data_IF_114122291900
#
_entry.id   IF_114122291900
#
_cell.length_a   1.000
_cell.length_b   1.000
_cell.length_c   1.000
_cell.angle_alpha   90.00
_cell.angle_beta   90.00
_cell.angle_gamma   90.00
#
_symmetry.space_group_name_H-M   'P 1'
#
loop_
_entity.id
_entity.type
_entity.pdbx_description
1 polymer ?
#
# COMPACT_ATOMS: atom_id res chain seq x y z
N UNK A 1 -10.61 44.74 30.79
CA UNK A 1 -9.35 44.19 29.96
C UNK A 1 -8.06 43.66 30.25
N UNK A 2 -7.27 44.41 31.75
CA UNK A 2 -6.59 44.05 32.22
C UNK A 2 -6.50 42.55 33.12
N UNK A 3 -8.12 42.39 33.40
CA UNK A 3 -8.27 40.99 34.08
C UNK A 3 -8.31 39.91 32.95
N UNK A 4 -8.27 40.01 31.34
CA UNK A 4 -8.59 38.74 30.12
C UNK A 4 -7.30 38.54 29.95
N UNK A 5 -6.15 39.61 30.22
CA UNK A 5 -5.09 39.74 29.57
C UNK A 5 -3.54 38.34 30.32
N UNK A 6 -4.25 38.31 31.62
CA UNK A 6 -3.76 37.82 32.35
C UNK A 6 -3.98 35.89 32.69
N UNK A 7 -2.52 35.10 32.62
CA UNK A 7 -3.00 33.81 32.92
C UNK A 7 -3.76 33.47 33.95
N UNK A 8 -4.75 32.25 33.49
CA UNK A 8 -5.88 31.71 34.82
C UNK A 8 -5.50 31.58 36.12
N UNK A 9 -4.30 31.33 36.11
CA UNK A 9 -3.51 30.69 37.44
C UNK A 9 -3.23 32.09 37.94
N UNK A 10 -2.58 32.68 37.05
CA UNK A 10 -2.76 34.29 38.13
C UNK A 10 -3.76 35.45 38.56
N UNK A 11 -4.82 34.91 38.44
CA UNK A 11 -6.32 35.57 38.62
C UNK A 11 -6.84 35.58 39.66
N UNK A 12 -6.94 36.71 40.19
CA UNK A 12 -8.15 36.46 41.70
C UNK A 12 -9.52 35.85 41.42
N UNK A 13 -10.11 35.92 42.61
CA UNK A 13 -11.74 35.38 42.39
C UNK A 13 -12.34 36.24 41.69
N UNK A 14 -12.30 37.68 41.99
CA UNK A 14 -12.60 38.95 41.64
C UNK A 14 -12.51 39.13 39.73
N UNK A 15 -11.72 38.61 39.31
CA UNK A 15 -10.96 38.97 37.88
C UNK A 15 -11.64 37.36 37.18
N UNK A 16 -11.25 36.52 37.99
CA UNK A 16 -11.83 35.36 37.52
C UNK A 16 -13.57 35.39 37.05
N UNK A 17 -14.45 36.00 38.01
CA UNK A 17 -15.71 36.09 37.97
C UNK A 17 -15.76 37.00 36.96
N UNK A 18 -15.27 38.27 36.68
CA UNK A 18 -15.07 39.29 35.90
C UNK A 18 -14.71 38.71 34.15
N UNK A 19 -14.26 37.82 34.09
CA UNK A 19 -13.83 37.45 33.02
C UNK A 19 -14.93 36.47 31.98
N UNK A 20 -15.12 35.60 33.21
CA UNK A 20 -16.82 34.74 33.41
C UNK A 20 -17.72 35.36 32.68
N UNK A 21 -17.95 36.70 33.60
CA UNK A 21 -19.50 37.61 33.02
C UNK A 21 -19.28 38.10 32.00
N UNK A 22 -18.00 38.87 31.81
CA UNK A 22 -18.06 40.10 30.48
C UNK A 22 -17.24 39.67 29.63
N UNK A 23 -16.13 38.35 29.63
CA UNK A 23 -15.64 37.95 28.79
C UNK A 23 -15.85 38.04 27.48
N UNK A 24 -17.11 37.58 26.91
CA UNK A 24 -17.74 37.43 25.84
C UNK A 24 -18.44 39.20 25.06
N UNK A 25 -18.25 40.19 26.26
CA UNK A 25 -18.73 41.41 25.53
C UNK A 25 -17.21 42.15 25.81
N UNK A 26 -16.43 41.64 25.85
CA UNK A 26 -14.71 41.67 25.05
C UNK A 26 -14.04 40.98 24.46
N UNK A 27 -14.82 40.35 24.05
CA UNK A 27 -14.46 39.32 22.62
C UNK A 27 -14.44 40.32 21.37
N UNK A 28 -13.51 40.74 20.61
CA UNK A 28 -13.99 41.48 19.09
C UNK A 28 -13.84 40.62 18.35
N UNK A 29 -15.29 40.74 17.56
CA UNK A 29 -15.89 39.92 16.56
C UNK A 29 -14.74 40.18 15.27
N UNK A 30 -14.69 39.51 14.66
CA UNK A 30 -14.14 39.42 13.28
C UNK A 30 -14.48 40.41 12.14
N UNK A 31 -16.21 40.90 12.99
CA UNK A 31 -16.66 41.74 12.11
C UNK A 31 -16.38 43.36 12.87
N UNK A 32 -16.60 43.14 13.58
CA UNK A 32 -15.45 44.62 14.78
C UNK A 32 -14.80 45.01 14.06
N UNK A 33 -13.69 44.02 13.98
CA UNK A 33 -12.26 44.33 13.23
C UNK A 33 -12.29 44.79 11.62
N UNK A 34 -13.45 44.17 11.16
CA UNK A 34 -13.43 44.48 9.65
C UNK A 34 -14.13 46.30 9.69
N UNK A 35 -14.71 46.16 10.21
CA UNK A 35 -15.76 47.59 10.67
C UNK A 35 -14.88 48.87 10.89
N UNK A 36 -13.36 48.67 12.23
CA UNK A 36 -12.50 49.60 12.32
C UNK A 36 -10.98 49.74 11.54
N UNK A 37 -11.17 48.84 10.59
CA UNK A 37 -10.18 48.82 9.75
C UNK A 37 -10.44 50.60 8.68
N UNK A 38 -8.96 50.76 8.18
CA UNK A 38 -9.22 52.03 7.68
C UNK A 38 -9.31 51.34 5.79
N UNK A 39 -10.01 52.53 5.09
CA UNK A 39 -9.35 52.25 3.89
C UNK A 39 -8.31 51.18 3.24
N UNK A 40 -7.79 51.97 3.08
CA UNK A 40 -6.17 51.33 3.14
C UNK A 40 -5.87 50.32 3.14
N UNK A 41 -6.05 49.46 4.60
CA UNK A 41 -6.22 48.30 5.38
C UNK A 41 -6.73 47.11 4.84
N UNK A 42 -8.06 47.56 4.00
CA UNK A 42 -8.98 46.71 3.85
C UNK A 42 -8.50 46.23 2.33
N UNK A 43 -7.83 47.70 1.82
CA UNK A 43 -7.31 46.86 0.04
C UNK A 43 -6.27 46.16 0.73
N UNK A 44 -5.43 46.47 1.79
CA UNK A 44 -3.96 45.35 1.71
C UNK A 44 -4.73 44.02 1.79
N UNK A 45 -5.72 44.05 2.76
CA UNK A 45 -5.91 42.96 3.20
C UNK A 45 -6.61 41.97 1.85
N UNK A 46 -7.27 42.69 1.31
CA UNK A 46 -7.80 42.12 -0.30
C UNK A 46 -6.48 42.15 -1.37
N UNK A 47 -5.47 42.96 -1.19
CA UNK A 47 -4.56 42.24 -1.85
C UNK A 47 -3.67 41.10 -1.81
N UNK A 48 -3.62 40.92 -0.39
CA UNK A 48 -3.18 39.91 0.38
C UNK A 48 -3.80 38.54 0.41
N UNK A 49 -4.87 38.33 0.51
CA UNK A 49 -5.91 37.04 0.48
C UNK A 49 -5.82 37.15 -1.14
N UNK A 50 -5.73 37.97 -2.28
CA UNK A 50 -5.48 37.34 -3.52
C UNK A 50 -4.42 36.79 -3.88
N UNK A 51 -3.25 37.45 -3.33
CA UNK A 51 -2.03 36.70 -2.95
C UNK A 51 -2.01 35.09 -2.57
N UNK A 52 -2.70 35.17 -1.52
CA UNK A 52 -2.46 33.92 -0.62
C UNK A 52 -3.45 33.11 -1.83
N UNK A 53 -4.59 33.22 -2.17
CA UNK A 53 -5.53 32.30 -3.20
C UNK A 53 -4.52 31.94 -4.29
N UNK A 54 -3.82 32.91 -4.92
CA UNK A 54 -3.09 32.85 -5.87
C UNK A 54 -2.15 31.48 -5.33
N UNK A 55 -1.46 31.61 -4.37
CA UNK A 55 -0.79 30.42 -4.28
C UNK A 55 -1.28 29.21 -3.63
N UNK A 56 -2.42 29.21 -2.94
CA UNK A 56 -2.96 28.21 -2.53
C UNK A 56 -3.00 27.00 -3.82
N UNK A 57 -3.85 27.70 -5.18
CA UNK A 57 -4.29 27.41 -6.66
C UNK A 57 -2.65 26.77 -6.83
N UNK A 58 -1.47 26.93 -6.55
CA UNK A 58 -0.30 26.39 -7.15
C UNK A 58 0.13 25.42 -6.31
N UNK A 59 -0.37 25.56 -5.10
CA UNK A 59 -0.08 24.57 -4.35
C UNK A 59 -0.12 23.06 -5.26
N UNK A 60 0.43 21.85 -4.79
CA UNK A 60 0.34 20.38 -5.78
C UNK A 60 -0.09 20.13 -4.13
N UNK A 61 -1.69 19.33 -4.84
CA UNK A 61 -2.16 18.53 -3.64
C UNK A 61 -1.45 17.15 -3.34
N UNK A 62 -0.52 17.34 -2.39
CA UNK A 62 0.17 15.75 -1.98
C UNK A 62 -0.88 14.91 -1.81
N UNK A 63 -0.80 13.96 -2.54
CA UNK A 63 -1.70 12.84 -1.92
C UNK A 63 -1.26 12.30 -0.14
N UNK A 64 -2.21 12.34 0.57
CA UNK A 64 -2.13 11.75 1.67
C UNK A 64 -2.33 10.27 2.02
N UNK A 65 -1.26 9.49 2.54
CA UNK A 65 -1.56 8.09 2.88
C UNK A 65 -1.11 8.02 3.97
N UNK A 66 -2.22 6.91 4.48
CA UNK A 66 -1.91 6.38 6.05
C UNK A 66 -0.85 5.60 6.06
N UNK A 67 -0.14 6.10 7.19
CA UNK A 67 1.23 5.71 7.19
C UNK A 67 1.66 5.26 9.13
N UNK A 68 2.32 4.41 9.25
CA UNK A 68 2.70 4.04 10.32
C UNK A 68 3.86 4.62 10.42
N UNK A 69 3.70 5.62 12.26
CA UNK A 69 4.69 6.66 12.61
C UNK A 69 5.37 6.23 13.93
N UNK A 70 5.97 6.14 14.88
CA UNK A 70 6.25 6.60 16.10
C UNK A 70 5.78 7.92 16.75
N UNK A 71 4.93 6.94 18.08
CA UNK A 71 4.46 8.34 19.09
C UNK A 71 5.50 7.64 20.43
N UNK A 72 6.19 8.94 20.77
CA UNK A 72 6.53 8.36 21.83
C UNK A 72 7.74 6.66 22.35
N UNK A 73 8.04 6.62 23.26
CA UNK A 73 8.90 5.69 23.65
C UNK A 73 7.67 4.56 23.06
N UNK A 74 7.80 3.17 22.54
CA UNK A 74 7.44 2.20 22.48
C UNK A 74 7.52 1.65 23.71
N UNK A 75 5.98 0.84 23.81
CA UNK A 75 5.91 0.40 25.59
C UNK A 75 6.83 -0.82 25.39
N UNK A 76 6.69 -1.46 26.61
CA UNK A 76 7.65 -2.69 26.80
C UNK A 76 6.69 -4.33 26.42
N UNK A 77 7.47 -4.61 25.41
CA UNK A 77 6.50 -6.20 25.10
C UNK A 77 6.83 -7.36 25.93
N UNK A 78 5.82 -8.41 26.42
CA UNK A 78 5.70 -9.41 27.25
C UNK A 78 5.36 -10.45 26.45
N UNK A 79 6.41 -11.81 27.09
CA UNK A 79 5.36 -13.13 26.85
C UNK A 79 4.37 -13.47 27.75
N UNK A 80 3.14 -13.55 27.33
CA UNK A 80 1.98 -13.62 28.15
C UNK A 80 1.63 -15.15 28.51
N UNK A 81 1.80 -15.23 29.84
CA UNK A 81 1.72 -16.35 30.64
C UNK A 81 0.28 -16.94 30.12
N UNK A 82 0.07 -18.36 29.58
CA UNK A 82 -0.84 -19.11 28.69
C UNK A 82 -1.40 -18.19 27.50
N UNK A 83 -0.71 -17.46 26.92
CA UNK A 83 -1.34 -16.00 26.02
C UNK A 83 -2.37 -15.30 26.54
N UNK A 84 -2.78 -15.17 27.83
CA UNK A 84 -3.79 -14.32 28.28
C UNK A 84 -2.94 -12.44 28.68
N UNK A 85 -3.40 -11.60 28.12
CA UNK A 85 -2.82 -10.62 27.74
C UNK A 85 -2.90 -9.65 29.54
N UNK A 86 -4.03 -10.16 30.40
CA UNK A 86 -3.88 -9.92 31.84
C UNK A 86 -2.64 -9.99 32.98
N UNK A 87 -1.55 -11.37 32.07
CA UNK A 87 -0.91 -11.93 32.64
C UNK A 87 0.43 -11.70 32.26
N UNK A 88 1.36 -10.72 32.04
CA UNK A 88 2.60 -10.47 31.53
C UNK A 88 3.52 -11.09 32.15
N UNK A 89 4.41 -11.82 31.15
CA UNK A 89 5.54 -12.44 31.81
C UNK A 89 6.69 -11.06 31.97
N UNK A 90 8.40 -12.31 31.50
CA UNK A 90 9.00 -11.59 31.48
C UNK A 90 8.73 -10.62 30.23
N UNK A 91 9.39 -9.28 30.49
CA UNK A 91 9.64 -8.15 29.24
C UNK A 91 10.74 -9.11 27.95
N UNK A 92 10.27 -8.67 26.42
CA UNK A 92 11.27 -9.14 25.79
C UNK A 92 11.76 -8.19 24.70
N UNK A 93 12.58 -8.33 24.28
CA UNK A 93 13.12 -7.14 23.69
C UNK A 93 12.81 -8.07 21.91
N UNK A 94 12.74 -6.60 20.89
CA UNK A 94 12.45 -6.96 19.45
C UNK A 94 14.14 -7.67 19.01
N UNK A 95 13.41 -9.13 18.27
CA UNK A 95 14.14 -10.09 17.64
C UNK A 95 13.79 -10.62 16.37
N UNK A 96 14.76 -10.96 15.63
CA UNK A 96 14.84 -11.72 14.02
C UNK A 96 14.13 -13.72 14.66
N UNK A 97 13.54 -14.22 13.74
CA UNK A 97 13.31 -15.81 14.14
C UNK A 97 14.54 -16.60 14.19
N UNK A 98 14.75 -16.98 15.16
CA UNK A 98 15.94 -17.88 15.98
C UNK A 98 16.28 -19.24 14.43
N UNK A 99 15.31 -19.92 14.15
CA UNK A 99 16.05 -20.92 12.66
C UNK A 99 16.46 -20.10 11.69
N UNK A 100 16.00 -18.74 11.06
CA UNK A 100 16.91 -18.38 10.27
C UNK A 100 18.36 -16.92 10.42
N UNK A 101 18.57 -17.53 12.03
CA UNK A 101 19.91 -16.79 12.45
C UNK A 101 20.70 -18.08 12.61
N UNK A 102 22.20 -17.44 12.13
CA UNK A 102 23.49 -18.15 12.06
C UNK A 102 23.62 -18.89 13.47
N UNK A 103 23.51 -17.93 14.58
CA UNK A 103 23.50 -18.16 16.04
C UNK A 103 22.46 -19.22 16.49
N UNK A 104 22.81 -20.38 17.37
CA UNK A 104 21.68 -20.56 18.04
C UNK A 104 20.86 -19.46 19.08
N UNK A 105 21.86 -18.13 19.17
CA UNK A 105 20.84 -17.21 20.61
C UNK A 105 19.77 -16.48 19.12
N UNK A 106 18.79 -16.40 20.31
CA UNK A 106 18.12 -15.35 19.41
C UNK A 106 18.88 -14.10 18.72
N UNK A 107 18.95 -13.73 17.48
CA UNK A 107 18.72 -12.63 16.92
C UNK A 107 18.30 -11.25 17.54
N UNK A 108 18.33 -10.06 18.52
CA UNK A 108 18.26 -9.21 19.21
C UNK A 108 18.29 -7.99 17.84
N UNK A 109 17.21 -7.69 17.55
CA UNK A 109 17.36 -6.32 16.44
C UNK A 109 17.61 -4.89 16.93
N UNK A 110 18.76 -4.80 17.28
CA UNK A 110 19.43 -3.48 17.99
C UNK A 110 18.84 -2.56 17.24
N UNK A 111 17.88 -1.85 17.48
CA UNK A 111 17.53 -0.09 16.81
C UNK A 111 18.69 1.14 16.56
N UNK A 112 19.38 1.19 15.73
CA UNK A 112 20.09 2.15 15.40
C UNK A 112 19.20 3.60 15.33
N UNK A 113 20.17 4.45 16.29
CA UNK A 113 19.37 5.67 16.22
C UNK A 113 18.61 6.16 15.31
N UNK A 114 17.91 6.16 15.20
CA UNK A 114 16.87 7.44 14.36
C UNK A 114 16.93 8.88 14.36
N UNK A 115 16.70 9.18 13.41
CA UNK A 115 16.77 10.81 13.36
C UNK A 115 15.04 10.84 13.45
N UNK A 116 14.73 12.38 14.17
CA UNK A 116 13.43 12.40 14.37
C UNK A 116 12.72 11.57 15.47
N UNK A 117 13.21 11.05 16.41
CA UNK A 117 12.22 10.25 17.50
C UNK A 117 11.78 8.82 17.16
N UNK A 118 12.29 8.67 16.12
CA UNK A 118 11.68 6.89 15.56
C UNK A 118 12.35 6.11 16.19
N UNK A 119 11.93 5.18 16.98
CA UNK A 119 12.90 4.17 18.00
C UNK A 119 13.19 3.14 16.86
N UNK A 120 13.81 3.41 15.32
CA UNK A 120 14.44 2.20 14.57
C UNK A 120 14.06 0.95 14.23
N UNK A 121 12.83 0.84 15.30
CA UNK A 121 12.85 -0.95 15.35
C UNK A 121 12.26 -1.40 13.94
N UNK A 122 11.42 -0.92 13.12
CA UNK A 122 11.21 -1.00 11.80
C UNK A 122 12.16 -1.16 10.85
N UNK A 123 13.06 -0.20 10.67
CA UNK A 123 14.68 -0.08 9.86
C UNK A 123 15.48 -1.38 10.19
N UNK A 124 15.35 -1.84 11.61
CA UNK A 124 16.25 -3.13 12.31
C UNK A 124 15.53 -4.12 11.66
N UNK A 125 14.43 -4.06 11.39
CA UNK A 125 13.99 -5.50 10.80
C UNK A 125 13.99 -5.60 9.15
N UNK A 126 13.74 -4.70 8.82
CA UNK A 126 13.70 -3.93 7.10
C UNK A 126 15.36 -4.60 7.15
N UNK A 127 16.66 -4.46 7.95
CA UNK A 127 18.25 -4.74 7.75
C UNK A 127 18.27 -5.93 7.72
N UNK A 128 17.47 -6.59 8.66
CA UNK A 128 17.60 -7.91 9.08
C UNK A 128 16.91 -8.95 8.00
N UNK A 129 15.98 -8.69 7.61
CA UNK A 129 14.72 -9.03 6.10
C UNK A 129 16.07 -9.08 4.69
N UNK A 130 16.67 -7.60 4.61
CA UNK A 130 17.43 -7.75 3.37
C UNK A 130 18.68 -7.57 3.13
N UNK A 131 19.62 -7.93 4.52
CA UNK A 131 20.79 -8.30 4.44
C UNK A 131 21.45 -9.20 3.64
N UNK A 132 22.57 -9.07 2.77
CA UNK A 132 22.66 -9.71 1.44
C UNK A 132 23.65 -10.77 2.38
N UNK A 133 23.13 -12.22 1.75
CA UNK A 133 24.18 -13.44 2.20
C UNK A 133 23.87 -13.92 3.51
N UNK A 134 22.49 -13.20 4.25
CA UNK A 134 21.66 -14.23 5.23
C UNK A 134 20.89 -14.72 5.01
N UNK A 135 20.20 -15.88 5.90
CA UNK A 135 18.97 -16.51 5.77
C UNK A 135 17.80 -16.00 5.50
N UNK A 136 17.56 -14.79 6.36
CA UNK A 136 16.42 -14.00 6.37
C UNK A 136 16.21 -13.74 5.01
N UNK A 137 17.22 -12.96 4.41
CA UNK A 137 17.57 -12.73 2.61
C UNK A 137 17.21 -13.34 1.47
N UNK A 138 17.74 -14.51 2.14
CA UNK A 138 17.83 -15.66 1.38
C UNK A 138 16.52 -16.19 0.93
N UNK A 139 15.73 -16.28 1.68
CA UNK A 139 14.13 -16.68 1.86
C UNK A 139 12.52 -15.70 1.44
N UNK A 140 13.14 -14.54 2.08
CA UNK A 140 12.99 -13.28 1.57
C UNK A 140 12.35 -13.08 -0.11
N UNK A 141 14.44 -13.49 -0.58
CA UNK A 141 14.38 -12.78 -2.16
C UNK A 141 13.28 -14.12 -2.79
N UNK A 142 13.57 -15.19 -2.91
CA UNK A 142 13.14 -16.27 -3.15
C UNK A 142 11.38 -15.94 -3.12
N UNK A 143 10.64 -15.63 -2.00
CA UNK A 143 9.33 -15.40 -1.71
C UNK A 143 8.90 -14.17 -2.89
N UNK A 144 9.85 -13.10 -3.61
CA UNK A 144 9.70 -11.84 -3.86
C UNK A 144 9.62 -12.41 -5.23
N UNK A 145 10.49 -13.19 -5.62
CA UNK A 145 10.47 -13.48 -6.79
C UNK A 145 9.98 -14.89 -7.88
N UNK A 146 9.09 -15.37 -6.57
CA UNK A 146 8.08 -16.65 -6.78
C UNK A 146 7.05 -16.13 -7.23
N UNK A 147 7.03 -14.77 -6.29
CA UNK A 147 5.28 -13.68 -6.57
C UNK A 147 5.36 -13.63 -7.68
N UNK A 148 6.50 -12.57 -8.33
CA UNK A 148 6.45 -12.27 -9.60
C UNK A 148 6.50 -13.07 -10.61
N UNK A 149 7.61 -14.00 -10.74
CA UNK A 149 6.82 -15.33 -11.52
C UNK A 149 5.58 -15.48 -11.58
N UNK A 150 4.58 -16.15 -10.49
CA UNK A 150 3.68 -16.29 -10.38
C UNK A 150 2.26 -15.56 -11.20
N UNK A 151 3.24 -14.38 -11.04
CA UNK A 151 1.87 -13.35 -11.45
C UNK A 151 2.36 -12.67 -12.71
N UNK A 152 3.23 -13.10 -13.76
CA UNK A 152 3.61 -13.29 -14.81
C UNK A 152 3.27 -14.58 -16.18
N UNK A 153 3.46 -15.37 -14.94
CA UNK A 153 3.11 -16.85 -15.62
C UNK A 153 2.06 -17.75 -15.40
N UNK A 154 1.23 -17.08 -14.44
CA UNK A 154 -0.13 -17.62 -13.81
C UNK A 154 0.44 -18.96 -12.74
N UNK A 155 1.22 -19.54 -12.32
CA UNK A 155 2.08 -20.48 -10.86
C UNK A 155 3.56 -20.20 -10.82
N UNK A 156 3.48 -19.76 -9.52
CA UNK A 156 4.77 -19.84 -9.10
C UNK A 156 5.78 -20.90 -9.40
N UNK A 157 7.32 -21.08 -9.19
CA UNK A 157 7.73 -21.57 -9.46
C UNK A 157 7.61 -22.68 -7.94
N UNK A 158 7.19 -22.07 -7.24
CA UNK A 158 6.93 -22.72 -5.68
C UNK A 158 5.40 -22.61 -5.96
N UNK A 159 4.71 -23.84 -5.90
CA UNK A 159 3.08 -23.54 -6.36
C UNK A 159 2.11 -23.50 -4.82
N UNK A 160 3.23 -23.16 -3.82
CA UNK A 160 2.59 -22.82 -2.31
C UNK A 160 2.96 -21.55 -1.83
N UNK A 161 2.25 -20.26 -2.66
CA UNK A 161 3.34 -19.42 -2.23
C UNK A 161 3.55 -18.84 -0.87
N UNK A 162 2.66 -19.06 -0.20
CA UNK A 162 2.52 -18.85 1.48
C UNK A 162 3.14 -20.33 2.09
N UNK A 163 3.98 -21.01 1.99
CA UNK A 163 4.49 -21.86 2.60
C UNK A 163 5.91 -22.64 1.85
N UNK A 164 6.76 -22.05 2.29
CA UNK A 164 8.54 -22.13 1.75
C UNK A 164 9.07 -23.20 2.86
N UNK A 165 8.23 -23.67 3.15
CA UNK A 165 8.84 -24.79 4.45
C UNK A 165 8.41 -25.97 3.96
N UNK A 166 8.62 -26.95 5.05
CA UNK A 166 8.91 -28.37 4.97
C UNK A 166 7.24 -28.76 4.55
N UNK A 167 5.96 -28.25 4.63
CA UNK A 167 4.87 -28.45 4.06
C UNK A 167 4.12 -27.89 3.05
N UNK A 168 5.31 -27.07 2.20
CA UNK A 168 4.96 -26.46 1.58
C UNK A 168 5.48 -27.20 -0.10
N UNK A 169 5.21 -26.96 -1.19
CA UNK A 169 5.84 -27.84 -2.41
C UNK A 169 7.33 -27.44 -2.66
N UNK A 170 8.00 -28.62 -3.01
CA UNK A 170 9.36 -28.00 -3.64
C UNK A 170 9.24 -27.32 -4.82
N UNK A 171 10.10 -26.35 -5.01
CA UNK A 171 9.99 -25.73 -6.28
C UNK A 171 10.19 -26.65 -7.53
N UNK A 172 9.84 -26.39 -8.59
CA UNK A 172 9.89 -27.02 -10.34
C UNK A 172 11.07 -26.70 -10.77
N UNK A 173 11.96 -26.04 -10.40
CA UNK A 173 12.70 -25.17 -11.09
C UNK A 173 14.06 -24.24 -10.14
N UNK A 174 14.65 -25.40 -9.03
CA UNK A 174 15.24 -24.80 -8.05
C UNK A 174 16.54 -23.88 -8.14
N UNK A 175 17.45 -24.39 -9.40
CA UNK A 175 18.51 -23.36 -9.86
C UNK A 175 18.43 -21.55 -10.15
N UNK A 176 16.67 -21.89 -11.24
CA UNK A 176 15.87 -20.78 -11.52
C UNK A 176 15.67 -20.01 -10.63
N UNK A 177 14.46 -20.38 -9.45
CA UNK A 177 14.47 -19.52 -8.49
C UNK A 177 15.87 -19.00 -7.06
N UNK A 178 16.65 -20.10 -7.36
CA UNK A 178 18.03 -19.51 -6.75
C UNK A 178 18.18 -18.24 -7.75
N UNK A 179 18.81 -18.71 -8.97
CA UNK A 179 19.05 -17.15 -9.56
C UNK A 179 18.18 -16.25 -9.77
N UNK A 180 16.88 -16.17 -9.99
CA UNK A 180 16.69 -14.92 -9.89
C UNK A 180 16.18 -14.04 -8.48
N UNK A 181 16.24 -15.08 -7.06
CA UNK A 181 16.85 -14.21 -6.40
C UNK A 181 17.55 -14.22 -5.77
N UNK A 182 18.76 -14.27 -5.84
CA UNK A 182 20.19 -13.92 -5.96
C UNK A 182 20.43 -12.50 -6.95
N UNK A 183 20.01 -12.63 -8.08
CA UNK A 183 20.10 -11.56 -9.22
C UNK A 183 19.08 -10.43 -8.78
N UNK A 184 17.78 -10.62 -7.91
CA UNK A 184 17.24 -9.79 -6.86
C UNK A 184 17.81 -8.90 -5.90
N UNK A 185 18.27 -9.46 -5.16
CA UNK A 185 19.39 -8.63 -4.33
C UNK A 185 20.92 -8.09 -4.85
N UNK A 186 21.63 -8.82 -6.12
CA UNK A 186 22.50 -7.90 -7.08
C UNK A 186 21.90 -6.37 -7.18
N UNK A 187 20.96 -6.06 -7.67
CA UNK A 187 19.86 -5.28 -8.18
C UNK A 187 19.12 -4.42 -7.10
N UNK A 188 20.00 -4.71 -6.44
CA UNK A 188 19.35 -4.05 -4.84
C UNK A 188 17.97 -3.69 -4.67
N UNK A 189 17.14 -5.00 -4.81
CA UNK A 189 15.74 -5.15 -4.98
C UNK A 189 15.13 -4.76 -5.55
N UNK A 190 15.66 -3.86 -6.42
CA UNK A 190 14.74 -3.33 -7.84
C UNK A 190 13.66 -4.63 -8.71
N UNK A 191 12.57 -4.32 -8.72
CA UNK A 191 11.98 -5.53 -9.01
C UNK A 191 11.71 -5.00 -10.71
N UNK A 192 11.62 -4.25 -11.18
CA UNK A 192 12.05 -4.13 -12.48
C UNK A 192 13.20 -4.80 -13.56
N UNK A 193 14.02 -4.50 -13.14
CA UNK A 193 14.96 -5.35 -13.86
C UNK A 193 14.89 -7.08 -14.05
N UNK A 194 14.50 -7.65 -12.90
CA UNK A 194 13.84 -9.15 -12.32
C UNK A 194 12.64 -8.93 -13.84
N UNK A 195 11.40 -8.42 -13.58
CA UNK A 195 10.30 -8.50 -14.77
C UNK A 195 11.20 -8.71 -15.82
N UNK A 196 11.54 -7.64 -16.34
CA UNK A 196 12.52 -7.02 -17.76
C UNK A 196 13.24 -8.37 -18.12
N UNK A 197 13.67 -9.01 -17.40
CA UNK A 197 14.76 -10.63 -17.66
C UNK A 197 13.76 -11.45 -17.73
N UNK A 198 12.41 -11.77 -16.77
CA UNK A 198 11.65 -12.70 -17.20
C UNK A 198 10.83 -12.49 -18.85
N UNK A 199 10.00 -11.29 -18.61
CA UNK A 199 9.22 -11.02 -20.37
C UNK A 199 10.17 -10.93 -21.39
N UNK A 200 11.82 -11.06 -21.19
CA UNK A 200 12.53 -11.25 -22.30
C UNK A 200 12.83 -12.61 -22.52
N UNK A 201 12.71 -13.26 -21.55
CA UNK A 201 12.69 -14.81 -21.78
C UNK A 201 12.13 -15.60 -22.89
N UNK A 202 12.62 -16.95 -23.58
CA UNK A 202 12.03 -17.73 -24.70
C UNK A 202 10.31 -18.14 -23.59
N UNK A 203 10.95 -18.55 -22.12
CA UNK A 203 9.59 -19.13 -21.80
C UNK A 203 8.44 -18.29 -21.69
N UNK A 204 8.88 -16.76 -21.54
CA UNK A 204 7.51 -16.32 -21.70
C UNK A 204 6.86 -15.40 -23.10
N UNK A 205 7.70 -15.58 -23.47
CA UNK A 205 7.58 -15.67 -25.53
C UNK A 205 7.37 -16.33 -26.31
N UNK A 206 7.26 -17.55 -25.77
CA UNK A 206 6.66 -18.68 -26.40
C UNK A 206 4.99 -18.46 -26.67
N UNK A 207 4.63 -19.57 -27.69
CA UNK A 207 3.43 -19.51 -28.10
C UNK A 207 2.36 -20.50 -26.81
N UNK A 208 1.45 -19.57 -26.91
CA UNK A 208 0.09 -20.37 -25.83
C UNK A 208 -0.76 -21.85 -26.86
N UNK A 209 -0.79 -21.32 -28.29
CA UNK A 209 -1.05 -22.30 -29.26
C UNK A 209 0.06 -23.21 -30.15
N UNK A 210 -0.55 -24.35 -30.15
CA UNK A 210 0.64 -25.19 -30.62
C UNK A 210 0.17 -25.90 -31.62
N UNK A 211 0.64 -27.22 -32.75
CA UNK A 211 -0.11 -27.79 -33.23
C UNK A 211 -0.67 -29.49 -32.55
N UNK A 212 -1.49 -29.62 -32.89
CA UNK A 212 -1.72 -31.07 -31.90
C UNK A 212 -0.85 -32.03 -32.01
N UNK A 213 -0.13 -32.09 -32.65
CA UNK A 213 1.20 -32.54 -32.46
C UNK A 213 1.81 -32.63 -31.45
N UNK A 214 2.21 -31.61 -31.32
CA UNK A 214 2.98 -30.74 -30.28
C UNK A 214 2.65 -30.45 -29.18
N UNK A 215 0.65 -30.42 -28.99
CA UNK A 215 -0.10 -30.18 -28.17
C UNK A 215 -0.18 -31.39 -27.52
N UNK A 216 -0.08 -32.68 -27.69
CA UNK A 216 -0.57 -34.44 -27.32
C UNK A 216 0.99 -34.71 -27.05
N UNK A 217 2.31 -34.03 -27.67
CA UNK A 217 3.36 -34.44 -27.07
C UNK A 217 3.63 -33.86 -25.92
N UNK A 218 3.32 -32.32 -25.45
CA UNK A 218 3.24 -32.01 -24.13
C UNK A 218 2.55 -32.54 -23.14
N UNK A 219 1.52 -32.93 -23.51
CA UNK A 219 0.26 -33.30 -22.74
C UNK A 219 0.77 -34.54 -22.12
N UNK A 220 1.39 -35.67 -22.90
CA UNK A 220 1.77 -37.08 -22.59
C UNK A 220 3.11 -36.66 -21.32
N UNK A 221 4.16 -35.62 -21.35
CA UNK A 221 4.69 -35.74 -20.39
C UNK A 221 4.65 -34.78 -19.27
N UNK A 222 4.11 -33.86 -19.61
CA UNK A 222 3.88 -32.62 -18.60
C UNK A 222 2.02 -31.82 -18.65
N UNK A 223 1.55 -32.70 -18.43
CA UNK A 223 -0.12 -32.08 -18.53
C UNK A 223 -0.09 -30.64 -17.89
N UNK A 224 0.23 -30.44 -16.44
CA UNK A 224 0.14 -29.16 -16.23
C UNK A 224 1.21 -28.55 -16.02
N UNK A 225 1.81 -28.53 -17.34
CA UNK A 225 2.64 -27.16 -18.12
C UNK A 225 3.60 -27.11 -16.98
N UNK A 226 4.31 -27.76 -15.92
CA UNK A 226 5.11 -27.28 -14.77
C UNK A 226 6.01 -26.85 -15.35
N UNK A 227 6.82 -27.61 -16.12
CA UNK A 227 7.89 -27.33 -17.25
C UNK A 227 8.09 -26.49 -18.23
N UNK A 228 6.61 -25.58 -18.37
CA UNK A 228 6.65 -24.52 -19.38
C UNK A 228 6.89 -25.00 -20.92
N UNK A 229 6.48 -25.94 -21.04
CA UNK A 229 6.67 -26.59 -22.29
C UNK A 229 5.26 -24.99 -23.19
N UNK A 230 4.50 -24.64 -22.85
CA UNK A 230 4.03 -23.68 -23.44
C UNK A 230 3.79 -22.58 -22.76
N UNK A 231 3.40 -21.78 -23.45
CA UNK A 231 3.07 -20.31 -22.59
C UNK A 231 1.51 -20.79 -21.97
N UNK A 232 1.13 -20.38 -20.80
CA UNK A 232 -0.04 -20.85 -20.01
C UNK A 232 -0.87 -20.06 -20.84
N UNK A 233 -2.26 -20.20 -20.98
CA UNK A 233 -3.54 -19.57 -21.13
C UNK A 233 -4.00 -19.32 -19.32
N UNK A 234 -4.04 -18.00 -19.53
CA UNK A 234 -5.00 -17.48 -18.39
C UNK A 234 -5.78 -16.62 -18.76
N UNK A 235 -6.96 -16.18 -17.45
CA UNK A 235 -7.94 -15.07 -18.16
C UNK A 235 -7.12 -14.23 -17.59
N UNK A 236 -7.98 -12.91 -17.97
CA UNK A 236 -7.42 -11.62 -17.49
C UNK A 236 -8.00 -10.94 -16.60
N UNK A 237 -6.90 -10.38 -15.63
CA UNK A 237 -8.13 -9.78 -14.43
C UNK A 237 -8.71 -8.77 -14.77
N UNK A 238 -9.65 -8.31 -14.04
CA UNK A 238 -11.29 -7.61 -14.75
C UNK A 238 -10.70 -5.88 -14.64
N UNK A 239 -9.60 -5.68 -14.07
CA UNK A 239 -8.73 -4.20 -13.87
C UNK A 239 -8.49 -4.44 -15.41
N UNK A 240 -7.67 -5.35 -15.91
CA UNK A 240 -6.85 -5.12 -17.14
C UNK A 240 -8.34 -4.93 -18.34
N UNK A 241 -8.72 -5.86 -17.96
CA UNK A 241 -10.61 -6.09 -19.13
C UNK A 241 -11.12 -4.86 -19.37
N UNK A 242 -11.47 -3.98 -18.22
CA UNK A 242 -11.98 -2.62 -17.78
C UNK A 242 -11.06 -1.60 -19.17
N UNK A 243 -9.66 -1.44 -18.51
CA UNK A 243 -8.88 -0.66 -19.42
C UNK A 243 -8.70 -1.14 -20.66
N UNK A 244 -8.09 -2.45 -21.06
CA UNK A 244 -8.23 -2.46 -22.32
C UNK A 244 -9.81 -2.29 -23.27
N UNK A 245 -10.87 -2.15 -22.43
CA UNK A 245 -12.36 -1.65 -23.14
C UNK A 245 -12.03 -0.14 -23.26
N UNK A 246 -11.97 0.48 -22.52
CA UNK A 246 -11.38 2.13 -22.25
C UNK A 246 -10.49 2.25 -23.17
N UNK A 247 -9.44 1.40 -23.47
CA UNK A 247 -8.41 1.83 -24.85
C UNK A 247 -9.07 1.51 -25.89
N UNK A 248 -9.31 0.66 -26.34
CA UNK A 248 -10.43 0.53 -27.41
C UNK A 248 -11.43 1.27 -27.68
N UNK A 249 -12.10 1.64 -26.91
CA UNK A 249 -12.84 2.67 -27.27
C UNK A 249 -11.99 4.30 -27.23
N UNK A 250 -10.85 4.41 -27.44
CA UNK A 250 -10.01 5.73 -27.36
C UNK A 250 -10.62 6.49 -26.06
N UNK A 251 -10.88 6.46 -24.50
CA UNK A 251 -10.98 6.87 -23.55
C UNK A 251 -10.10 6.74 -22.03
N UNK A 252 -9.28 5.68 -22.44
CA UNK A 252 -8.24 5.37 -21.20
C UNK A 252 -7.30 6.84 -20.82
N UNK A 253 -7.95 7.36 -19.91
CA UNK A 253 -7.07 8.32 -19.34
C UNK A 253 -5.88 7.77 -18.40
N UNK A 254 -4.46 8.06 -19.44
CA UNK A 254 -3.28 7.27 -18.56
C UNK A 254 -2.66 7.97 -17.96
N UNK A 255 -3.09 9.40 -17.35
CA UNK A 255 -3.39 10.46 -15.95
C UNK A 255 -2.58 9.48 -15.09
N UNK A 256 -1.07 9.57 -14.40
CA UNK A 256 -0.53 9.07 -13.47
C UNK A 256 -0.43 9.79 -11.89
N UNK A 257 -0.88 9.48 -11.13
CA UNK A 257 -1.40 10.50 -9.39
C UNK A 257 -2.50 10.57 -9.71
N UNK A 258 -2.37 11.52 -8.28
CA UNK A 258 -3.38 12.08 -7.96
C UNK A 258 -4.65 11.17 -6.79
N UNK A 259 -5.87 12.08 -6.57
CA UNK A 259 -6.67 11.28 -5.64
C UNK A 259 -7.57 10.04 -6.35
N UNK A 260 -7.86 9.42 -5.36
CA UNK A 260 -8.61 7.97 -6.09
C UNK A 260 -9.81 8.07 -6.72
N UNK A 261 -10.45 7.77 -7.43
CA UNK A 261 -11.87 7.86 -8.31
C UNK A 261 -12.70 7.50 -7.31
N UNK A 262 -13.58 8.26 -7.26
CA UNK A 262 -14.69 7.73 -6.13
C UNK A 262 -15.94 6.94 -6.62
N UNK A 263 -16.22 5.58 -5.81
CA UNK A 263 -17.26 5.47 -6.12
C UNK A 263 -18.37 5.66 -5.52
N UNK A 264 -20.09 5.50 -5.66
CA UNK A 264 -21.76 5.06 -5.43
C UNK A 264 -22.25 4.31 -5.32
N UNK A 265 -22.97 4.09 -4.84
CA UNK A 265 -23.66 2.69 -4.37
C UNK A 265 -25.21 3.69 -5.62
N UNK A 266 -25.67 3.43 -6.76
CA UNK A 266 -27.05 3.54 -7.23
C UNK A 266 -28.00 3.02 -6.70
N UNK A 267 -29.39 3.65 -7.16
CA UNK A 267 -30.50 3.11 -6.78
C UNK A 267 -30.79 1.39 -6.89
N UNK A 268 -30.66 1.14 -7.78
CA UNK A 268 -30.46 -0.59 -8.00
C UNK A 268 -29.33 -1.01 -7.53
N UNK A 269 -28.69 -0.51 -6.82
CA UNK A 269 -27.69 -1.46 -5.97
C UNK A 269 -26.32 -1.90 -6.64
N UNK A 270 -25.89 -1.34 -7.94
CA UNK A 270 -25.08 -0.80 -8.32
C UNK A 270 -24.29 0.04 -8.14
N UNK A 271 -22.90 -0.29 -8.15
CA UNK A 271 -21.55 0.17 -7.65
C UNK A 271 -21.05 1.18 -8.97
N UNK A 272 -20.98 2.43 -9.14
CA UNK A 272 -20.20 2.99 -10.44
C UNK A 272 -19.57 4.18 -9.99
N UNK A 273 -19.37 4.67 -10.64
CA UNK A 273 -18.10 5.80 -10.44
C UNK A 273 -18.77 7.03 -10.03
N UNK A 274 -18.52 7.49 -8.95
CA UNK A 274 -19.46 9.12 -8.65
C UNK A 274 -19.05 9.89 -9.18
N UNK A 275 -19.73 10.60 -10.14
CA UNK A 275 -19.86 11.73 -11.11
C UNK A 275 -19.31 12.96 -10.33
N UNK A 276 -19.88 13.07 -9.25
CA UNK A 276 -20.38 14.29 -8.41
C UNK A 276 -19.03 14.52 -7.78
N UNK A 277 -18.02 13.27 -7.55
CA UNK A 277 -17.05 13.61 -6.90
C UNK A 277 -15.62 13.74 -8.00
N UNK A 278 -15.78 13.79 -9.01
CA UNK A 278 -15.10 13.85 -10.38
C UNK A 278 -13.75 15.40 -10.04
N UNK A 279 -12.64 15.45 -9.80
CA UNK A 279 -12.19 16.45 -10.34
C UNK A 279 -11.85 17.08 -11.29
N UNK A 280 -11.66 16.28 -12.59
CA UNK A 280 -12.30 16.62 -13.93
C UNK A 280 -12.87 15.35 -14.22
N UNK A 281 -13.97 15.86 -15.66
CA UNK A 281 -14.48 15.19 -16.18
C UNK A 281 -13.87 13.69 -16.69
N UNK A 282 -13.10 13.69 -17.38
CA UNK A 282 -12.02 12.87 -18.03
C UNK A 282 -11.14 11.92 -16.54
N UNK A 283 -10.91 12.27 -15.37
CA UNK A 283 -10.84 11.34 -14.41
C UNK A 283 -12.01 9.70 -14.06
N UNK A 284 -12.97 9.85 -14.39
CA UNK A 284 -14.36 8.63 -14.92
C UNK A 284 -13.25 7.60 -15.42
N UNK A 285 -12.70 7.81 -16.74
CA UNK A 285 -11.67 6.89 -17.91
C UNK A 285 -10.56 6.66 -17.09
N UNK A 286 -9.92 6.60 -15.96
CA UNK A 286 -8.52 6.86 -15.26
C UNK A 286 -8.60 5.25 -15.30
N UNK A 287 -7.14 4.74 -15.59
CA UNK A 287 -6.89 3.34 -15.21
C UNK A 287 -7.44 2.42 -13.65
N UNK A 288 -8.08 1.54 -14.03
CA UNK A 288 -8.96 0.85 -12.53
C UNK A 288 -8.04 0.74 -11.76
N UNK A 289 -6.35 0.85 -11.38
CA UNK A 289 -5.65 1.20 -10.37
C UNK A 289 -6.03 2.54 -9.78
N UNK A 290 -6.82 3.48 -10.08
CA UNK A 290 -7.11 4.82 -9.61
C UNK A 290 -8.62 4.48 -8.83
N UNK A 291 -9.37 3.48 -9.36
CA UNK A 291 -10.99 3.25 -8.31
C UNK A 291 -10.81 3.29 -7.24
N UNK A 292 -11.55 3.58 -6.30
CA UNK A 292 -11.29 3.44 -4.71
C UNK A 292 -11.77 1.87 -4.35
N UNK A 293 -10.94 1.39 -3.93
CA UNK A 293 -11.29 -0.06 -3.17
C UNK A 293 -11.36 -0.28 -1.94
N UNK A 294 -12.35 -1.04 -1.26
CA UNK A 294 -13.18 -0.98 0.30
C UNK A 294 -13.23 -2.36 -0.07
N UNK A 295 -12.90 -3.02 1.29
CA UNK A 295 -13.81 -4.46 1.27
C UNK A 295 -15.46 -4.79 0.88
N UNK A 296 -15.59 -5.90 0.12
CA UNK A 296 -17.11 -5.75 -0.22
C UNK A 296 -17.37 -3.99 -1.09
N UNK A 297 -17.02 -3.65 -1.78
CA UNK A 297 -17.80 -2.36 -2.13
C UNK A 297 -16.68 -2.07 -3.65
N UNK A 298 -16.98 -3.13 -4.28
CA UNK A 298 -16.32 -2.94 -5.86
C UNK A 298 -16.98 -2.48 -6.56
N UNK A 299 -16.52 -1.74 -7.73
CA UNK A 299 -17.03 -0.95 -8.95
C UNK A 299 -17.90 -2.59 -9.91
N UNK A 300 -19.37 -2.74 -9.94
CA UNK A 300 -19.42 -3.45 -10.63
C UNK A 300 -19.54 -3.99 -11.82
N UNK A 301 -18.69 -3.48 -12.48
CA UNK A 301 -18.51 -4.34 -13.62
C UNK A 301 -16.96 -5.04 -13.37
N UNK A 302 -16.39 -4.54 -12.25
CA UNK A 302 -15.25 -5.24 -11.91
C UNK A 302 -15.71 -6.95 -11.44
N UNK A 303 -16.64 -6.69 -10.52
CA UNK A 303 -17.57 -7.95 -9.92
C UNK A 303 -17.97 -8.71 -10.80
N UNK A 304 -18.41 -8.25 -11.97
CA UNK A 304 -18.82 -9.59 -13.20
C UNK A 304 -17.94 -9.64 -14.22
N UNK A 305 -16.41 -9.37 -13.89
CA UNK A 305 -15.54 -10.34 -14.21
C UNK A 305 -14.50 -10.31 -13.07
N UNK A 306 -14.97 -11.19 -12.23
CA UNK A 306 -14.82 -11.49 -10.63
C UNK A 306 -13.13 -11.14 -10.29
N UNK A 307 -13.51 -9.75 -9.63
CA UNK A 307 -12.44 -9.13 -9.19
C UNK A 307 -12.64 -9.91 -7.97
N UNK A 308 -10.99 -10.08 -6.82
CA UNK A 308 -10.98 -10.83 -5.72
C UNK A 308 -11.55 -9.53 -5.23
N UNK A 309 -12.24 -10.72 -3.83
CA UNK A 309 -12.62 -9.79 -2.79
C UNK A 309 -10.62 -9.43 -1.77
N UNK A 310 -11.32 -8.37 -1.20
CA UNK A 310 -10.01 -7.86 -0.34
C UNK A 310 -9.83 -8.34 1.20
N UNK A 311 -8.68 -9.67 0.78
CA UNK A 311 -8.96 -10.51 2.62
C UNK A 311 -7.54 -9.83 3.39
N UNK A 312 -8.15 -10.12 4.92
CA UNK A 312 -7.04 -9.30 5.73
C UNK A 312 -5.12 -9.70 5.08
N UNK A 313 -5.23 -11.09 4.71
CA UNK A 313 -4.39 -11.98 4.66
C UNK A 313 -4.27 -12.95 3.75
N UNK A 314 -3.73 -12.96 2.28
CA UNK A 314 -3.78 -13.39 0.86
C UNK A 314 -2.40 -13.12 0.80
N UNK A 315 -2.05 -14.78 0.61
CA UNK A 315 -0.87 -15.21 -0.08
C UNK A 315 -0.69 -15.10 -1.67
N UNK A 316 -1.85 -15.07 -2.14
CA UNK A 316 -2.07 -15.37 -3.42
C UNK A 316 -2.89 -14.49 -3.91
N UNK A 317 -3.22 -13.58 -4.88
CA UNK A 317 -4.47 -12.92 -5.37
C UNK A 317 -5.17 -13.81 -5.99
N UNK A 318 -6.64 -14.18 -5.41
CA UNK A 318 -7.20 -15.36 -6.04
C UNK A 318 -7.70 -14.83 -7.13
N UNK A 319 -8.00 -15.18 -8.55
CA UNK A 319 -8.84 -14.94 -9.60
C UNK A 319 -10.33 -16.18 -9.26
N UNK A 320 -10.98 -15.76 -9.11
CA UNK A 320 -12.31 -16.60 -8.40
C UNK A 320 -13.09 -16.88 -10.06
N UNK A 321 -12.22 -18.11 -10.90
CA UNK A 321 -12.98 -18.73 -11.58
C UNK A 321 -14.29 -19.34 -11.78
N UNK A 322 -15.69 -18.48 -11.93
CA UNK A 322 -16.26 -19.32 -12.77
C UNK A 322 -16.19 -19.72 -14.01
N UNK A 323 -16.17 -20.63 -14.35
CA UNK A 323 -15.93 -21.52 -15.38
C UNK A 323 -17.00 -21.22 -16.47
#
# INVERSE_FOLDING_TARGET
VAAGTKPVDERNAVETYLVEKLGSLLEITDEQVTEALSSEDRQQISELDGKVAGERTRLISIARIQALFDVGTPPDTFILTRGQFEFPGRPVRPGGLGVLSDSSRQSILEPAPAANGSSGRRLALAHWLTTAGTRPSALVSRVIVNRIWGSLLGQGIVSTPGDFGVQGTLPTHPELLEWLALELQRQNWQLKPIVRAIVLSDVYRQASHLTEQQAQAGQDIDPANTLYWRMPLRRLESESIRDSLLAAGDRLNLQLGGPPVMLRTEADGRISIDQQRLGRSSDQWRRSVYLLTRRGYHHTLLDVFDQPGIETTCSQRQVNAVA
#
